data_IF_069028884858
#
_entry.id   IF_069028884858
#
_cell.length_a   1.000
_cell.length_b   1.000
_cell.length_c   1.000
_cell.angle_alpha   90.00
_cell.angle_beta   90.00
_cell.angle_gamma   90.00
#
_symmetry.space_group_name_H-M   'P 1'
#
loop_
_entity.id
_entity.type
_entity.pdbx_description
1 polymer ?
#
# COMPACT_ATOMS: atom_id res chain seq x y z
N UNK A 1 10.11 -27.96 -33.42
CA UNK A 1 8.71 -28.22 -32.58
C UNK A 1 7.65 -27.69 -33.56
N UNK A 2 6.59 -28.02 -33.65
CA UNK A 2 5.35 -27.64 -34.31
C UNK A 2 5.28 -26.13 -33.85
N UNK A 3 4.82 -25.13 -35.34
CA UNK A 3 4.05 -23.87 -35.07
C UNK A 3 2.87 -23.78 -34.60
N UNK A 4 2.61 -23.20 -33.91
CA UNK A 4 1.02 -23.59 -32.86
C UNK A 4 0.50 -22.24 -34.08
N UNK A 5 -0.38 -22.95 -35.29
CA UNK A 5 -0.84 -22.05 -36.30
C UNK A 5 -2.45 -21.98 -35.46
N UNK A 6 -2.73 -20.61 -34.90
CA UNK A 6 -4.30 -19.94 -35.31
C UNK A 6 -5.05 -19.99 -36.57
N UNK A 7 -6.03 -19.29 -37.33
CA UNK A 7 -6.11 -18.42 -38.58
C UNK A 7 -5.32 -18.44 -39.81
N UNK A 8 -3.99 -19.27 -39.70
CA UNK A 8 -3.00 -19.25 -40.60
C UNK A 8 -1.57 -18.70 -40.61
N UNK A 9 -1.77 -17.92 -38.98
CA UNK A 9 -0.69 -16.84 -38.67
C UNK A 9 0.42 -17.44 -38.09
N UNK A 10 1.76 -17.49 -38.40
CA UNK A 10 2.47 -17.95 -36.88
C UNK A 10 2.67 -17.06 -36.02
N UNK A 11 1.88 -17.68 -34.81
CA UNK A 11 1.86 -17.17 -33.07
C UNK A 11 3.07 -17.38 -32.97
N UNK A 12 4.28 -16.05 -32.63
CA UNK A 12 5.65 -16.19 -31.78
C UNK A 12 5.56 -16.91 -30.53
N UNK A 13 6.54 -17.31 -30.50
CA UNK A 13 6.38 -17.96 -28.91
C UNK A 13 6.33 -17.13 -27.57
N UNK A 14 5.79 -17.07 -27.04
CA UNK A 14 5.03 -16.01 -25.91
C UNK A 14 6.35 -16.41 -25.14
N UNK A 15 6.67 -15.32 -25.10
CA UNK A 15 8.44 -15.47 -23.71
C UNK A 15 7.33 -14.75 -22.26
N UNK A 16 8.00 -14.96 -21.11
CA UNK A 16 7.17 -13.72 -19.69
C UNK A 16 8.34 -13.50 -19.25
N UNK A 17 8.56 -12.60 -18.53
CA UNK A 17 9.71 -11.83 -17.67
C UNK A 17 9.91 -13.06 -16.21
N UNK A 18 10.60 -13.83 -16.29
CA UNK A 18 10.64 -14.81 -14.56
C UNK A 18 11.33 -14.03 -13.60
N UNK A 19 10.92 -13.31 -12.70
CA UNK A 19 11.35 -13.13 -11.40
C UNK A 19 12.55 -13.54 -10.61
N UNK A 20 12.13 -15.06 -11.05
CA UNK A 20 13.49 -16.42 -10.22
C UNK A 20 14.68 -16.08 -10.54
N UNK A 21 14.19 -15.89 -12.18
CA UNK A 21 15.99 -16.32 -13.45
C UNK A 21 16.16 -14.87 -13.69
N UNK A 22 15.74 -13.80 -13.78
CA UNK A 22 15.81 -12.55 -13.80
C UNK A 22 15.78 -12.72 -15.55
N UNK A 23 15.28 -13.50 -16.24
CA UNK A 23 15.00 -13.75 -17.77
C UNK A 23 14.04 -13.48 -18.55
N UNK A 24 14.15 -13.34 -19.39
CA UNK A 24 12.45 -13.81 -20.43
C UNK A 24 12.62 -15.22 -20.89
N UNK A 25 11.79 -15.97 -20.27
CA UNK A 25 11.88 -17.68 -20.88
C UNK A 25 10.35 -17.38 -21.22
N UNK A 26 10.25 -19.20 -22.52
CA UNK A 26 9.71 -19.49 -22.97
C UNK A 26 8.12 -19.86 -22.10
N UNK A 27 7.00 -19.21 -22.18
CA UNK A 27 5.95 -19.72 -21.26
C UNK A 27 5.28 -20.56 -21.83
N UNK A 28 5.31 -21.98 -20.53
CA UNK A 28 4.80 -23.29 -20.59
C UNK A 28 4.04 -23.14 -19.60
N UNK A 29 2.76 -24.14 -19.64
CA UNK A 29 1.71 -24.24 -18.90
C UNK A 29 1.95 -25.82 -18.33
N UNK A 30 1.81 -26.01 -17.07
CA UNK A 30 1.72 -26.98 -16.23
C UNK A 30 0.41 -28.26 -16.86
N UNK A 31 -0.41 -27.84 -17.83
CA UNK A 31 -1.68 -28.67 -17.73
C UNK A 31 -1.83 -28.08 -19.44
N UNK A 32 -2.30 -28.62 -20.34
CA UNK A 32 -2.25 -28.06 -21.69
C UNK A 32 -3.27 -27.08 -22.14
N UNK A 33 -3.03 -25.90 -22.22
CA UNK A 33 -4.01 -24.55 -22.63
C UNK A 33 -4.53 -23.93 -21.31
N UNK A 34 -4.22 -24.39 -19.99
CA UNK A 34 -4.92 -24.55 -18.60
C UNK A 34 -3.48 -23.71 -17.84
N UNK A 35 -3.73 -21.89 -17.74
CA UNK A 35 -3.09 -21.61 -16.78
C UNK A 35 -3.87 -21.35 -15.45
N UNK A 36 -2.90 -21.61 -14.40
CA UNK A 36 -3.73 -21.56 -12.86
C UNK A 36 -2.67 -19.84 -12.23
N UNK A 37 -3.25 -18.90 -12.00
CA UNK A 37 -2.53 -17.85 -11.36
C UNK A 37 -3.14 -17.59 -10.10
N UNK A 38 -1.87 -17.30 -9.63
CA UNK A 38 -2.26 -16.36 -8.22
C UNK A 38 -1.46 -14.98 -8.32
N UNK A 39 -2.51 -13.91 -7.72
CA UNK A 39 -2.25 -12.41 -7.18
C UNK A 39 -1.99 -12.41 -5.79
N UNK A 40 -1.27 -11.66 -5.39
CA UNK A 40 -1.16 -10.84 -4.03
C UNK A 40 -2.42 -9.49 -4.47
N UNK A 41 -3.88 -9.86 -3.32
CA UNK A 41 -4.87 -9.26 -3.56
C UNK A 41 -3.97 -8.31 -2.20
N UNK A 42 -5.12 -7.08 -2.01
CA UNK A 42 -4.97 -6.01 -1.09
C UNK A 42 -5.30 -6.10 0.07
N UNK A 43 -4.25 -5.69 1.94
CA UNK A 43 -4.84 -5.26 3.07
C UNK A 43 -5.84 -4.08 2.80
N UNK A 44 -7.12 -4.99 3.51
CA UNK A 44 -7.77 -3.83 3.77
C UNK A 44 -8.25 -3.16 4.94
N UNK A 45 -7.01 -2.55 5.49
CA UNK A 45 -6.83 -1.79 6.17
C UNK A 45 -7.36 -0.03 5.66
N UNK A 46 -7.02 0.54 4.48
CA UNK A 46 -7.39 1.53 4.14
C UNK A 46 -8.36 1.32 2.26
N UNK A 47 -8.47 2.92 2.16
CA UNK A 47 -9.23 3.00 0.86
C UNK A 47 -7.85 2.32 -0.38
N UNK A 48 -8.46 1.90 -1.45
CA UNK A 48 -7.74 1.42 -2.46
C UNK A 48 -7.01 2.65 -2.84
N UNK A 49 -5.66 3.10 -3.19
CA UNK A 49 -5.41 4.10 -4.08
C UNK A 49 -4.50 3.70 -5.37
N UNK A 50 -4.15 4.47 -6.25
CA UNK A 50 -3.72 4.39 -7.56
C UNK A 50 -3.06 3.13 -8.16
N UNK A 51 -1.60 3.14 -7.02
CA UNK A 51 -1.09 2.19 -7.24
C UNK A 51 -1.51 0.55 -7.08
N UNK A 52 -2.71 0.26 -6.13
CA UNK A 52 -3.24 -0.86 -6.71
C UNK A 52 -4.54 -0.99 -7.83
N UNK A 53 -5.22 0.05 -8.33
CA UNK A 53 -5.49 0.17 -9.64
C UNK A 53 -4.55 0.06 -10.65
N UNK A 54 -2.95 0.53 -10.48
CA UNK A 54 -2.42 0.00 -11.72
C UNK A 54 -1.93 -1.43 -11.80
N UNK A 55 -1.49 -2.17 -10.49
CA UNK A 55 -1.41 -3.63 -10.72
C UNK A 55 -2.49 -4.44 -11.00
N UNK A 56 -3.98 -4.37 -10.35
CA UNK A 56 -4.97 -4.84 -10.83
C UNK A 56 -5.08 -4.43 -12.33
N UNK A 57 -5.79 -3.62 -13.10
CA UNK A 57 -5.40 -3.61 -14.92
C UNK A 57 -4.63 -3.81 -15.09
N UNK A 58 -3.06 -3.83 -14.59
CA UNK A 58 -1.80 -4.46 -15.62
C UNK A 58 -1.96 -6.25 -15.83
N UNK A 59 -2.58 -6.90 -14.89
CA UNK A 59 -2.88 -7.53 -13.99
C UNK A 59 -4.24 -8.57 -15.13
N UNK A 60 -5.56 -7.64 -15.18
CA UNK A 60 -6.76 -8.04 -15.70
C UNK A 60 -6.16 -8.09 -17.63
N UNK A 61 -5.33 -6.84 -18.27
CA UNK A 61 -5.12 -6.89 -19.36
C UNK A 61 -4.17 -8.10 -19.94
N UNK A 62 -3.26 -8.64 -18.71
CA UNK A 62 -2.46 -10.04 -19.13
C UNK A 62 -3.75 -10.80 -18.95
N UNK A 63 -4.42 -11.03 -18.09
CA UNK A 63 -5.31 -11.75 -18.20
C UNK A 63 -6.14 -12.31 -19.50
N UNK A 64 -6.46 -11.09 -20.13
CA UNK A 64 -7.46 -10.64 -21.19
C UNK A 64 -6.41 -11.23 -22.40
N UNK A 65 -5.22 -10.68 -22.27
CA UNK A 65 -4.43 -11.66 -23.67
C UNK A 65 -4.45 -13.15 -23.60
N UNK A 66 -4.09 -13.51 -22.33
CA UNK A 66 -4.21 -14.77 -22.32
C UNK A 66 -5.40 -15.74 -22.85
N UNK A 67 -6.58 -15.16 -22.02
CA UNK A 67 -8.16 -16.10 -22.71
C UNK A 67 -8.55 -15.45 -23.97
N UNK A 68 -8.06 -14.25 -24.42
CA UNK A 68 -8.93 -13.95 -25.55
C UNK A 68 -7.99 -13.92 -26.91
N UNK A 69 -6.49 -13.48 -26.81
CA UNK A 69 -5.70 -13.56 -27.82
C UNK A 69 -5.14 -15.06 -27.93
N UNK A 70 -4.51 -15.23 -27.14
CA UNK A 70 -4.17 -17.16 -26.83
C UNK A 70 -4.85 -18.22 -26.69
N UNK A 71 -6.22 -17.72 -25.97
CA UNK A 71 -7.16 -18.99 -25.78
C UNK A 71 -6.71 -19.83 -25.13
N UNK A 72 -6.25 -19.55 -23.74
CA UNK A 72 -6.04 -20.33 -22.65
C UNK A 72 -7.50 -20.27 -21.90
N UNK A 73 -7.38 -21.40 -21.00
CA UNK A 73 -8.49 -21.59 -19.98
C UNK A 73 -7.77 -20.78 -18.44
N UNK A 74 -8.23 -19.62 -18.34
CA UNK A 74 -7.05 -18.99 -17.16
C UNK A 74 -7.92 -19.15 -15.66
N UNK A 75 -7.35 -19.77 -15.29
CA UNK A 75 -7.92 -19.73 -13.21
C UNK A 75 -7.23 -19.14 -12.60
N UNK A 76 -7.94 -17.04 -11.78
CA UNK A 76 -7.04 -16.49 -11.69
C UNK A 76 -7.81 -16.72 -10.25
N UNK A 77 -6.66 -16.21 -8.88
CA UNK A 77 -7.21 -16.08 -7.85
C UNK A 77 -6.41 -14.94 -7.37
N UNK A 78 -7.22 -14.58 -6.52
CA UNK A 78 -6.52 -12.98 -5.71
C UNK A 78 -7.10 -13.43 -4.23
N UNK A 79 -6.38 -13.08 -3.33
CA UNK A 79 -6.60 -12.83 -1.54
C UNK A 79 -7.10 -11.90 -1.67
N UNK A 80 -7.65 -11.88 -0.60
CA UNK A 80 -8.13 -10.48 0.46
C UNK A 80 -7.24 -10.82 1.86
N UNK A 81 -6.55 -9.78 2.35
CA UNK A 81 -5.77 -10.23 3.31
C UNK A 81 -6.87 -9.25 4.44
N UNK A 82 -7.79 -9.87 5.48
CA UNK A 82 -8.40 -9.31 6.76
C UNK A 82 -8.05 -9.52 7.50
N UNK A 83 -6.85 -9.69 7.85
CA UNK A 83 -6.29 -9.65 8.94
C UNK A 83 -4.59 -9.36 8.99
N UNK A 84 -4.20 -8.75 9.52
CA UNK A 84 -3.25 -7.85 9.63
C UNK A 84 -2.58 -7.06 10.44
N UNK A 85 -1.30 -6.71 11.10
CA UNK A 85 -0.96 -5.83 12.09
C UNK A 85 -1.57 -4.10 11.42
N UNK A 86 -1.35 -4.09 10.10
CA UNK A 86 -1.55 -2.60 10.02
C UNK A 86 -3.47 -2.18 9.94
N UNK A 87 -4.23 -3.60 10.13
CA UNK A 87 -5.72 -3.21 9.90
C UNK A 87 -6.29 -3.02 11.67
N UNK A 88 -5.63 -3.51 12.55
CA UNK A 88 -5.65 -3.64 13.73
C UNK A 88 -5.40 -1.84 14.68
N UNK A 89 -3.82 -1.50 14.06
CA UNK A 89 -3.99 -0.76 14.23
C UNK A 89 -4.53 0.85 13.88
N UNK A 90 -5.20 0.26 12.58
CA UNK A 90 -5.59 1.47 12.25
C UNK A 90 -7.19 1.40 13.21
N UNK A 91 -8.18 0.33 13.12
CA UNK A 91 -8.80 0.28 14.19
C UNK A 91 -9.16 0.56 15.55
N UNK A 92 -7.66 0.47 16.14
CA UNK A 92 -7.62 1.34 17.24
C UNK A 92 -7.68 2.30 17.29
N UNK A 93 -6.99 3.07 15.97
CA UNK A 93 -6.20 4.45 15.79
C UNK A 93 -8.01 5.17 15.90
N UNK A 94 -8.61 4.60 14.96
CA UNK A 94 -9.87 5.53 14.47
C UNK A 94 -10.70 5.25 15.45
N UNK A 95 -10.99 4.14 16.53
CA UNK A 95 -11.78 3.97 18.05
C UNK A 95 -11.30 4.89 18.63
N UNK A 96 -10.14 4.92 19.11
CA UNK A 96 -9.68 6.12 20.14
C UNK A 96 -9.66 7.60 19.67
N UNK A 97 -9.49 7.93 18.75
CA UNK A 97 -10.28 9.38 17.89
C UNK A 97 -11.50 9.55 17.96
N UNK A 98 -12.09 9.03 17.38
CA UNK A 98 -13.59 8.56 17.24
C UNK A 98 -13.94 8.99 19.35
N UNK A 99 -13.16 8.53 19.97
CA UNK A 99 -13.76 8.56 21.36
C UNK A 99 -13.15 10.04 21.68
N UNK A 100 -11.95 10.67 21.46
CA UNK A 100 -11.85 11.86 21.44
C UNK A 100 -12.57 12.67 21.28
N UNK A 101 -13.38 13.04 20.08
CA UNK A 101 -14.34 13.41 19.40
C UNK A 101 -15.18 13.95 19.95
N UNK A 102 -15.66 13.17 20.77
CA UNK A 102 -17.33 13.19 21.82
C UNK A 102 -17.12 14.32 22.77
N UNK A 103 -16.04 14.76 23.25
CA UNK A 103 -15.60 15.80 24.45
C UNK A 103 -14.94 17.49 23.43
N UNK A 104 -15.96 18.07 23.96
CA UNK A 104 -15.22 19.41 23.41
C UNK A 104 -14.21 19.76 24.67
N UNK A 105 -12.79 20.62 24.16
CA UNK A 105 -12.33 21.15 24.60
C UNK A 105 -11.76 22.25 23.88
N UNK A 106 -10.89 23.42 25.10
CA UNK A 106 -11.04 24.22 24.71
C UNK A 106 -9.73 24.26 23.87
N UNK A 107 -8.89 25.35 23.37
CA UNK A 107 -7.56 26.14 23.08
C UNK A 107 -6.63 25.34 23.73
N UNK A 108 -6.14 25.42 25.17
CA UNK A 108 -5.39 25.39 25.83
C UNK A 108 -5.33 24.24 25.89
N UNK A 109 -6.46 23.33 26.41
CA UNK A 109 -6.03 21.95 26.75
C UNK A 109 -6.11 20.97 25.56
N UNK A 110 -6.34 21.73 24.25
CA UNK A 110 -5.67 20.97 22.64
C UNK A 110 -4.25 20.84 23.10
N UNK A 111 -3.83 22.47 22.94
CA UNK A 111 -2.47 22.81 23.21
C UNK A 111 -1.70 22.00 23.80
N UNK A 112 -2.30 21.80 25.24
CA UNK A 112 -1.35 20.33 26.57
C UNK A 112 -1.06 19.48 25.79
N UNK A 113 -2.09 18.87 25.08
CA UNK A 113 -2.54 17.20 24.82
C UNK A 113 -1.61 17.19 23.43
N UNK A 114 -1.38 18.35 22.54
CA UNK A 114 -0.64 18.28 21.48
C UNK A 114 0.88 17.80 22.12
N UNK A 115 1.05 19.46 23.41
CA UNK A 115 2.80 19.35 23.75
C UNK A 115 3.35 17.97 24.19
N UNK A 116 2.27 17.12 25.10
CA UNK A 116 2.46 15.96 25.47
C UNK A 116 2.39 14.88 24.65
N UNK A 117 1.98 14.73 23.67
CA UNK A 117 1.62 13.80 22.92
C UNK A 117 3.01 14.22 21.80
N UNK A 118 3.79 14.71 21.28
CA UNK A 118 5.06 15.13 21.15
C UNK A 118 5.78 14.98 21.50
N UNK A 119 5.82 15.45 23.05
CA UNK A 119 6.72 14.79 23.77
C UNK A 119 7.01 13.40 23.51
N UNK A 120 6.26 12.49 23.81
CA UNK A 120 6.16 11.10 23.85
C UNK A 120 6.37 10.27 22.47
N UNK A 121 6.21 11.47 21.55
CA UNK A 121 6.81 11.28 20.31
C UNK A 121 8.46 11.28 20.02
N UNK A 122 8.83 12.18 20.46
CA UNK A 122 10.57 12.09 20.88
C UNK A 122 11.17 11.37 21.98
N UNK A 123 10.07 10.92 22.61
CA UNK A 123 10.97 9.36 23.48
C UNK A 123 11.02 8.77 22.88
N UNK A 124 10.22 8.29 21.72
CA UNK A 124 9.89 7.10 20.79
C UNK A 124 10.96 7.15 19.76
N UNK A 125 11.00 8.11 19.15
CA UNK A 125 12.40 8.74 18.10
C UNK A 125 13.41 7.77 18.78
N UNK A 126 13.81 8.45 20.00
CA UNK A 126 15.23 8.37 20.77
C UNK A 126 15.14 6.66 20.84
N UNK A 127 14.36 5.83 21.30
CA UNK A 127 14.12 4.28 21.35
C UNK A 127 14.37 3.68 19.98
N UNK A 128 14.29 4.56 19.31
CA UNK A 128 14.26 3.61 17.68
C UNK A 128 15.71 3.31 17.63
N UNK A 129 15.58 2.10 17.27
CA UNK A 129 16.85 1.17 16.88
C UNK A 129 17.64 1.38 15.36
N UNK A 130 16.57 0.65 14.53
CA UNK A 130 16.49 0.77 12.87
C UNK A 130 17.09 2.61 12.51
N UNK A 131 18.04 2.52 11.58
CA UNK A 131 18.50 4.06 11.00
C UNK A 131 17.86 4.72 10.28
N UNK A 132 17.11 3.94 9.42
CA UNK A 132 15.92 4.50 8.17
C UNK A 132 14.56 5.14 9.04
N UNK A 133 14.11 4.02 9.61
CA UNK A 133 13.04 4.34 10.63
C UNK A 133 13.07 5.51 11.82
N UNK A 134 14.48 6.05 11.66
CA UNK A 134 14.84 6.72 13.26
C UNK A 134 14.76 8.09 12.14
N UNK A 135 15.55 8.22 11.06
CA UNK A 135 16.15 9.10 10.10
C UNK A 135 14.46 9.83 9.30
N UNK A 136 13.64 9.04 8.94
CA UNK A 136 12.23 9.49 8.56
C UNK A 136 11.35 10.34 9.70
N UNK A 137 11.48 9.56 11.11
CA UNK A 137 10.66 9.88 12.29
C UNK A 137 11.53 11.42 12.74
N UNK A 138 12.77 11.42 12.66
CA UNK A 138 13.46 12.86 12.98
C UNK A 138 12.55 13.93 11.58
N UNK A 139 12.62 13.99 10.64
CA UNK A 139 12.39 14.82 9.55
C UNK A 139 10.80 15.20 9.89
N UNK A 140 9.70 14.01 10.20
CA UNK A 140 9.18 14.39 10.57
C UNK A 140 8.61 15.37 11.85
N UNK A 141 9.48 15.12 12.93
CA UNK A 141 9.44 15.83 14.12
C UNK A 141 9.94 17.20 13.82
N UNK A 142 10.95 17.70 12.84
CA UNK A 142 11.06 19.07 12.79
C UNK A 142 9.77 19.57 12.04
N UNK A 143 9.25 18.70 10.99
CA UNK A 143 7.65 19.50 10.53
C UNK A 143 6.92 19.90 11.49
N UNK A 144 6.82 18.93 12.58
CA UNK A 144 5.71 19.51 13.19
C UNK A 144 6.33 20.21 14.18
N UNK A 145 7.49 20.49 14.53
CA UNK A 145 7.97 21.43 15.53
C UNK A 145 7.82 22.58 15.15
N UNK A 146 7.95 22.74 13.74
CA UNK A 146 8.15 23.89 12.87
C UNK A 146 6.92 24.90 13.27
N UNK A 147 5.60 23.32 12.95
CA UNK A 147 3.91 23.94 13.25
C UNK A 147 3.34 24.49 13.88
N UNK A 148 3.70 23.40 15.06
CA UNK A 148 3.91 23.47 16.69
C UNK A 148 4.10 25.36 16.90
N UNK A 149 5.46 25.91 16.08
CA UNK A 149 5.69 27.26 16.53
C UNK A 149 5.04 28.38 16.01
N UNK A 150 4.45 28.00 14.89
CA UNK A 150 3.69 28.69 14.18
C UNK A 150 2.25 28.99 14.55
N UNK A 151 1.83 27.98 15.34
CA UNK A 151 0.67 28.10 15.97
C UNK A 151 0.45 28.94 17.69
N UNK A 152 1.20 28.58 18.14
CA UNK A 152 1.97 29.42 19.15
C UNK A 152 2.18 30.90 19.07
N UNK A 153 2.73 31.92 17.91
CA UNK A 153 2.65 32.77 17.61
C UNK A 153 1.19 33.71 16.97
N UNK A 154 0.19 32.65 16.18
CA UNK A 154 -0.76 32.97 15.66
C UNK A 154 -1.50 33.15 17.09
N UNK A 155 -1.60 32.07 18.13
CA UNK A 155 -2.41 32.11 19.18
C UNK A 155 -2.38 33.28 20.18
N UNK A 156 -1.00 34.17 20.19
CA UNK A 156 -0.35 35.14 20.90
C UNK A 156 -0.66 36.48 20.07
N UNK A 157 -0.93 36.48 18.93
CA UNK A 157 -1.20 37.65 18.03
C UNK A 157 -2.92 37.90 18.03
N UNK A 158 -3.69 36.67 18.37
CA UNK A 158 -5.35 36.10 18.38
C UNK A 158 -5.64 37.21 19.51
N UNK A 159 -4.70 36.57 20.86
CA UNK A 159 -5.16 37.16 22.40
C UNK A 159 -4.42 38.29 22.71
N UNK A 160 -3.99 39.12 22.32
CA UNK A 160 -3.10 40.03 22.87
C UNK A 160 -3.11 41.29 21.41
#
# INVERSE_FOLDING_TARGET
MPEIKQNGNIIKDLHLFNSLTQRKELFKTVKEKTITWYCCGPTVYDSAHMGHARSYISFDIIRRIFSQYFNYNVIFVMNITDIDDKIITKARREYLWGEFKKYEYDATEILNILKNSFQIFQTKIEKTTDADLKSMREKRCEIIKSNLNDINLQYIEENY
#
